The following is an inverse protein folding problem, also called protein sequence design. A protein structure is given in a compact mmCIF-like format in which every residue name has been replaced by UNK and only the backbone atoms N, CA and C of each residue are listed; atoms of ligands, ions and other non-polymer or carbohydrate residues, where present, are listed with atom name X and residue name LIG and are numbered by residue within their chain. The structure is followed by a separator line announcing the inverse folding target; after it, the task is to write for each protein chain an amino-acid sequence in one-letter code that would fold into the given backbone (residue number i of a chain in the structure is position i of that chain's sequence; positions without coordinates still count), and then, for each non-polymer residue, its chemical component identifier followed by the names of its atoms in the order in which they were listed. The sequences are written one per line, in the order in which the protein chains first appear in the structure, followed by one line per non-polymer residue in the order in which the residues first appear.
data_IF_375714906514
#
_entry.id   IF_375714906514
#
_cell.length_a   1.000
_cell.length_b   1.000
_cell.length_c   1.000
_cell.angle_alpha   90.00
_cell.angle_beta   90.00
_cell.angle_gamma   90.00
#
_symmetry.space_group_name_H-M   'P 1'
#
loop_
_entity.id
_entity.type
_entity.pdbx_description
1 polymer ?
#
# COMPACT_ATOMS: atom_id res chain seq x y z
N UNK A 1 -7.26 4.85 14.94
CA UNK A 1 -7.24 3.40 15.05
C UNK A 1 -5.51 3.74 14.90
N UNK A 2 -4.64 3.07 15.73
CA UNK A 2 -3.50 2.39 15.69
C UNK A 2 -3.08 1.56 15.20
N UNK A 3 -2.39 1.74 13.98
CA UNK A 3 -2.10 0.77 13.29
C UNK A 3 -2.43 0.81 11.18
N UNK A 4 -1.32 0.02 10.86
CA UNK A 4 -1.87 0.12 9.21
C UNK A 4 -2.41 -1.09 8.86
N UNK A 5 -4.01 -1.37 7.82
CA UNK A 5 -4.33 -2.31 7.73
C UNK A 5 -3.79 -2.87 6.83
N UNK A 6 -2.90 -4.23 7.00
CA UNK A 6 -2.70 -5.40 6.46
C UNK A 6 -3.39 -6.26 5.90
N UNK A 7 -2.97 -6.57 4.22
CA UNK A 7 -3.64 -7.42 3.89
C UNK A 7 -3.06 -8.87 3.88
N UNK A 8 -4.20 -9.83 4.50
CA UNK A 8 -3.47 -11.47 4.06
C UNK A 8 -3.76 -12.22 3.21
N UNK A 9 -3.46 -13.17 2.84
CA UNK A 9 -3.45 -14.13 1.96
C UNK A 9 -2.91 -14.89 2.56
N UNK A 10 -4.61 -15.64 2.94
CA UNK A 10 -4.62 -17.71 3.06
C UNK A 10 -4.71 -18.62 1.97
N UNK A 11 -3.98 -19.71 2.13
CA UNK A 11 -3.47 -21.04 1.51
C UNK A 11 -4.22 -21.97 2.60
N UNK A 12 -5.62 -22.63 1.61
CA UNK A 12 -5.68 -23.99 2.40
C UNK A 12 -5.31 -24.89 2.06
N UNK A 13 -4.81 -26.11 2.49
CA UNK A 13 -4.63 -27.31 1.87
C UNK A 13 -6.15 -28.53 2.36
N UNK A 14 -6.01 -29.51 1.42
CA UNK A 14 -6.84 -30.61 1.55
C UNK A 14 -6.63 -31.28 2.74
N UNK A 15 -6.10 -31.47 3.61
CA UNK A 15 -6.01 -31.84 5.61
C UNK A 15 -6.14 -30.76 5.75
N UNK A 16 -6.99 -29.86 5.46
CA UNK A 16 -7.27 -28.41 6.41
C UNK A 16 -6.35 -28.05 7.11
N UNK A 17 -4.88 -28.08 6.79
CA UNK A 17 -3.93 -27.03 7.53
C UNK A 17 -3.76 -25.94 6.33
N UNK A 18 -3.49 -24.26 6.95
CA UNK A 18 -3.66 -23.46 6.40
C UNK A 18 -2.40 -22.43 6.67
N UNK A 19 -2.00 -21.93 5.53
CA UNK A 19 -1.02 -21.13 5.26
C UNK A 19 -1.44 -19.61 5.27
N UNK A 20 -0.65 -18.39 5.67
CA UNK A 20 -0.48 -17.44 5.69
C UNK A 20 0.31 -16.56 5.46
N UNK A 21 0.09 -15.29 4.54
CA UNK A 21 1.50 -14.65 3.85
C UNK A 21 0.70 -13.09 4.36
N UNK A 22 1.11 -12.35 5.20
CA UNK A 22 0.73 -11.01 5.48
C UNK A 22 1.54 -9.89 4.79
N UNK A 23 1.07 -9.69 3.66
CA UNK A 23 1.42 -8.22 2.77
C UNK A 23 1.92 -7.15 3.08
N UNK A 24 2.21 -5.99 2.41
CA UNK A 24 2.41 -4.70 2.59
C UNK A 24 1.19 -3.62 3.08
N UNK A 25 0.85 -3.02 3.39
CA UNK A 25 -0.17 -1.83 3.22
C UNK A 25 -0.56 -1.35 1.93
N UNK A 26 -2.06 -1.30 2.02
CA UNK A 26 -2.28 -0.83 0.14
C UNK A 26 -1.97 0.26 0.11
N UNK A 27 -1.28 0.47 -1.18
CA UNK A 27 -0.77 1.86 -1.72
C UNK A 27 -1.40 3.01 -1.27
N UNK A 28 -2.92 3.16 -1.67
CA UNK A 28 -3.96 3.73 -1.47
C UNK A 28 -3.69 4.27 0.22
N UNK A 29 -3.94 3.59 1.28
CA UNK A 29 -3.00 3.91 2.33
C UNK A 29 -2.18 4.61 3.04
N UNK A 30 -1.04 4.26 2.50
CA UNK A 30 0.18 4.93 2.45
C UNK A 30 0.19 5.97 1.70
N UNK A 31 -0.56 6.63 0.74
CA UNK A 31 -0.42 7.77 0.02
C UNK A 31 -1.09 8.88 0.77
N UNK A 32 -2.84 8.33 1.06
CA UNK A 32 -3.28 9.31 1.93
C UNK A 32 -2.74 9.70 3.43
N UNK A 33 -1.48 8.65 4.20
CA UNK A 33 -1.01 8.90 5.17
C UNK A 33 -0.18 9.90 4.57
N UNK A 34 0.65 10.20 3.89
CA UNK A 34 1.89 10.28 3.17
C UNK A 34 1.95 12.45 2.82
N UNK A 35 0.10 12.14 2.38
CA UNK A 35 -0.45 13.02 1.97
C UNK A 35 -1.08 14.07 3.39
N UNK A 36 -1.33 13.18 4.23
CA UNK A 36 -2.16 13.83 5.63
C UNK A 36 -3.50 13.85 5.55
N UNK A 37 -4.26 13.61 4.30
CA UNK A 37 -5.38 13.71 4.14
C UNK A 37 -6.34 11.93 4.38
N UNK A 38 -7.48 12.46 5.17
CA UNK A 38 -8.63 11.24 5.42
C UNK A 38 -9.34 10.58 4.07
N UNK A 39 -9.06 11.26 2.72
CA UNK A 39 -10.43 10.60 1.73
C UNK A 39 -9.51 10.73 0.34
N UNK A 40 -9.25 10.22 -0.28
CA UNK A 40 -9.36 10.66 -2.05
C UNK A 40 -9.95 11.60 -2.44
N UNK A 41 -9.71 11.19 -3.60
CA UNK A 41 -10.48 12.37 -4.46
C UNK A 41 -11.42 11.70 -4.98
N UNK A 42 -13.10 12.05 -4.90
CA UNK A 42 -13.94 11.51 -5.46
C UNK A 42 -14.04 11.70 -6.99
N UNK A 43 -13.08 12.53 -7.48
CA UNK A 43 -13.08 12.42 -9.05
C UNK A 43 -11.76 12.57 -9.28
N UNK A 44 -11.25 11.72 -9.55
CA UNK A 44 -9.91 11.64 -10.17
C UNK A 44 -9.22 12.28 -11.00
N UNK A 45 -8.03 13.15 -11.15
CA UNK A 45 -7.65 14.13 -12.33
C UNK A 45 -8.30 15.26 -12.26
N UNK A 46 -9.67 15.72 -11.54
CA UNK A 46 -10.04 16.93 -12.01
C UNK A 46 -9.77 17.27 -10.73
N UNK A 47 -10.32 16.79 -9.68
CA UNK A 47 -10.09 17.05 -7.92
C UNK A 47 -8.93 16.87 -7.59
N UNK A 48 -7.67 17.70 -7.52
CA UNK A 48 -6.46 17.05 -6.52
C UNK A 48 -6.87 17.48 -5.15
N UNK A 49 -6.75 16.76 -4.34
CA UNK A 49 -6.73 17.16 -2.99
C UNK A 49 -5.48 16.77 -2.47
N UNK A 50 -4.51 16.35 -2.99
CA UNK A 50 -3.02 16.22 -1.85
C UNK A 50 -2.17 16.41 -3.04
N UNK A 51 -0.95 16.52 -2.44
CA UNK A 51 0.47 16.57 -3.21
C UNK A 51 1.03 15.67 -2.46
N UNK A 52 2.18 14.49 -3.00
CA UNK A 52 3.18 14.07 -2.44
C UNK A 52 4.34 14.53 -2.64
N UNK A 53 5.58 14.43 -1.81
CA UNK A 53 6.97 14.76 -2.36
C UNK A 53 7.85 13.33 -2.99
N UNK A 54 8.63 13.13 -3.76
CA UNK A 54 9.21 12.52 -4.36
C UNK A 54 9.45 11.28 -3.43
N UNK A 55 10.24 12.00 -2.14
CA UNK A 55 10.93 11.77 -1.09
C UNK A 55 10.17 10.52 -0.34
N UNK A 56 8.93 11.26 -0.07
CA UNK A 56 7.79 10.26 0.17
C UNK A 56 7.26 8.94 -0.49
N UNK A 57 7.47 9.35 -1.91
CA UNK A 57 7.04 8.32 -2.98
C UNK A 57 8.14 7.20 -2.86
N UNK A 58 9.48 7.62 -2.59
CA UNK A 58 10.53 6.69 -2.35
C UNK A 58 10.35 5.64 -1.45
N UNK A 59 10.08 6.28 0.01
CA UNK A 59 9.99 5.62 1.42
C UNK A 59 8.65 4.52 1.32
N UNK A 60 7.60 4.78 0.24
CA UNK A 60 6.45 4.09 -0.06
C UNK A 60 6.71 2.98 -1.02
N UNK A 61 7.57 3.14 -2.22
CA UNK A 61 8.38 2.41 -2.60
C UNK A 61 9.36 1.08 -2.61
N UNK A 62 10.08 1.92 -1.52
CA UNK A 62 11.08 0.87 -0.48
C UNK A 62 10.00 -0.64 0.29
N UNK A 63 9.18 0.28 1.21
CA UNK A 63 8.56 -0.02 1.97
C UNK A 63 7.10 -1.38 1.38
N UNK A 64 7.12 -0.93 0.17
CA UNK A 64 6.38 -1.46 -0.95
C UNK A 64 6.86 -3.22 -1.61
N UNK A 65 7.68 -2.85 -2.12
CA UNK A 65 8.81 -3.84 -3.00
C UNK A 65 9.11 -5.12 -2.86
N UNK A 66 8.94 -5.66 -1.62
CA UNK A 66 9.04 -6.82 -1.27
C UNK A 66 8.02 -7.48 -2.07
N UNK A 67 6.68 -6.81 -2.19
CA UNK A 67 5.51 -7.02 -2.75
C UNK A 67 4.97 -6.79 -4.25
N UNK A 68 6.25 -6.14 -4.46
CA UNK A 68 5.86 -5.59 -5.85
C UNK A 68 6.99 -6.47 -6.82
N UNK A 69 6.46 -6.26 -8.34
CA UNK A 69 7.19 -6.98 -9.53
C UNK A 69 8.58 -6.24 -9.52
N UNK A 70 8.88 -4.80 -8.90
CA UNK A 70 9.50 -3.49 -9.05
C UNK A 70 11.08 -4.26 -9.08
N UNK A 71 11.86 -4.04 -10.55
CA UNK A 71 13.05 -4.53 -10.76
C UNK A 71 14.19 -3.12 -9.79
N UNK A 72 13.55 -2.14 -9.36
CA UNK A 72 14.34 -0.85 -9.01
C UNK A 72 12.97 -0.33 -8.39
N UNK A 73 13.92 0.91 -7.57
CA UNK A 73 13.30 1.74 -6.59
C UNK A 73 11.97 3.10 -7.82
N UNK A 74 12.84 3.17 -8.67
CA UNK A 74 12.00 4.15 -9.89
C UNK A 74 10.93 3.43 -11.08
N UNK A 75 10.85 2.05 -10.85
CA UNK A 75 10.32 1.65 -12.04
C UNK A 75 8.36 1.37 -11.26
#
# INVERSE_FOLDING_TARGET
QRGNVIPVEITVYEDRSFTFALKTPPAAKLLLKAAGVPKGSGEPHKTKVAKVTWDQVREIAETKKEDLNANDIDA
#
